data_IF_310610004881
#
_entry.id   IF_310610004881
#
_cell.length_a   1.000
_cell.length_b   1.000
_cell.length_c   1.000
_cell.angle_alpha   90.00
_cell.angle_beta   90.00
_cell.angle_gamma   90.00
#
_symmetry.space_group_name_H-M   'P 1'
#
loop_
_entity.id
_entity.type
_entity.pdbx_description
1 polymer ?
#
# COMPACT_ATOMS: atom_id res chain seq x y z
N UNK A 1 -84.94 -45.19 50.53
CA UNK A 1 -84.59 -44.60 52.13
C UNK A 1 -83.24 -45.03 51.99
N UNK A 2 -82.54 -44.76 53.27
CA UNK A 2 -80.97 -44.41 52.97
C UNK A 2 -80.38 -45.60 54.02
N UNK A 3 -78.56 -45.22 53.88
CA UNK A 3 -77.84 -44.34 54.79
C UNK A 3 -76.59 -44.60 54.94
N UNK A 4 -76.28 -43.18 55.25
CA UNK A 4 -74.70 -42.57 55.98
C UNK A 4 -73.28 -43.41 55.56
N UNK A 5 -72.54 -42.30 55.39
CA UNK A 5 -72.20 -41.11 56.37
C UNK A 5 -71.21 -41.29 57.87
N UNK A 6 -69.97 -41.55 57.96
CA UNK A 6 -69.00 -40.65 59.02
C UNK A 6 -67.75 -41.63 58.86
N UNK A 7 -66.51 -40.64 58.36
CA UNK A 7 -65.32 -40.67 58.57
C UNK A 7 -64.60 -39.82 57.63
N UNK A 8 -65.07 -39.18 57.40
CA UNK A 8 -64.39 -37.78 55.97
C UNK A 8 -63.74 -36.57 56.59
N UNK A 9 -63.73 -36.69 58.04
CA UNK A 9 -63.90 -35.30 58.88
C UNK A 9 -61.99 -34.91 59.04
N UNK A 10 -61.60 -36.12 59.73
CA UNK A 10 -60.45 -36.21 60.69
C UNK A 10 -58.92 -35.71 59.80
N UNK A 11 -59.04 -36.19 58.62
CA UNK A 11 -57.95 -36.56 57.77
C UNK A 11 -57.48 -35.12 56.82
N UNK A 12 -58.34 -34.05 57.08
CA UNK A 12 -58.07 -33.09 56.10
C UNK A 12 -57.26 -31.80 57.27
N UNK A 13 -57.31 -32.03 58.26
CA UNK A 13 -56.44 -30.85 59.32
C UNK A 13 -54.95 -30.92 59.68
N UNK A 14 -54.62 -32.19 58.90
CA UNK A 14 -53.40 -32.45 58.98
C UNK A 14 -52.27 -32.04 58.31
N UNK A 15 -53.04 -32.32 56.67
CA UNK A 15 -52.25 -31.49 55.78
C UNK A 15 -52.35 -30.39 55.41
N UNK A 16 -53.37 -29.66 56.41
CA UNK A 16 -53.21 -27.88 56.34
C UNK A 16 -51.72 -27.20 57.38
N UNK A 17 -51.34 -27.98 57.91
CA UNK A 17 -50.38 -27.43 58.63
C UNK A 17 -49.22 -27.69 58.34
N UNK A 18 -48.53 -28.30 57.23
CA UNK A 18 -47.39 -28.47 56.86
C UNK A 18 -47.39 -27.94 55.66
N UNK A 19 -48.17 -27.37 55.12
CA UNK A 19 -48.35 -26.62 54.33
C UNK A 19 -47.90 -24.77 54.79
N UNK A 20 -47.10 -24.58 55.74
CA UNK A 20 -47.27 -23.27 56.32
C UNK A 20 -45.96 -22.50 56.67
N UNK A 21 -44.50 -23.56 56.66
CA UNK A 21 -43.45 -23.73 56.61
C UNK A 21 -42.49 -24.04 55.71
N UNK A 22 -42.46 -22.85 54.74
CA UNK A 22 -41.05 -23.10 53.72
C UNK A 22 -40.63 -21.76 53.75
N UNK A 23 -39.47 -21.03 53.91
CA UNK A 23 -39.25 -20.21 54.33
C UNK A 23 -38.53 -19.61 52.94
N UNK A 24 -38.88 -18.47 52.47
CA UNK A 24 -38.42 -17.84 51.14
C UNK A 24 -36.89 -18.21 50.94
N UNK A 25 -36.78 -18.02 49.64
CA UNK A 25 -35.33 -18.09 48.64
C UNK A 25 -36.09 -17.05 47.10
N UNK A 26 -35.00 -16.01 47.68
CA UNK A 26 -35.20 -14.37 47.15
C UNK A 26 -34.70 -14.72 45.99
N UNK A 27 -35.57 -14.23 44.54
CA UNK A 27 -35.19 -14.18 43.44
C UNK A 27 -34.89 -12.90 42.80
N UNK A 28 -33.48 -12.44 42.81
CA UNK A 28 -33.31 -11.41 42.10
C UNK A 28 -33.78 -11.07 40.92
N UNK A 29 -33.91 -9.66 40.64
CA UNK A 29 -34.46 -8.80 39.56
C UNK A 29 -33.65 -9.53 37.99
N UNK A 30 -33.67 -10.34 37.52
CA UNK A 30 -32.56 -10.54 36.28
C UNK A 30 -33.62 -9.51 35.35
N UNK A 31 -32.45 -8.54 35.05
CA UNK A 31 -33.17 -7.62 34.25
C UNK A 31 -33.01 -8.30 32.69
N UNK A 32 -34.54 -8.56 32.31
CA UNK A 32 -33.83 -9.39 30.90
C UNK A 32 -33.26 -8.20 29.81
N UNK A 33 -32.49 -8.55 29.66
CA UNK A 33 -31.38 -8.11 28.25
C UNK A 33 -32.38 -8.66 26.76
N UNK A 34 -33.05 -7.69 26.92
CA UNK A 34 -34.17 -7.94 25.41
C UNK A 34 -33.23 -7.73 24.23
N UNK A 35 -32.71 -8.78 23.62
CA UNK A 35 -32.02 -8.37 22.28
C UNK A 35 -33.22 -7.55 21.23
N UNK A 36 -32.91 -6.56 20.90
CA UNK A 36 -33.63 -5.74 20.34
C UNK A 36 -33.00 -6.08 18.56
N UNK A 37 -33.54 -6.55 17.67
CA UNK A 37 -33.28 -6.39 16.16
C UNK A 37 -33.92 -5.03 15.59
N UNK A 38 -33.36 -4.62 15.54
CA UNK A 38 -33.21 -3.09 14.44
C UNK A 38 -33.75 -4.01 13.15
N UNK A 39 -34.72 -3.71 12.33
CA UNK A 39 -35.23 -4.46 11.27
C UNK A 39 -35.44 -3.56 10.27
N UNK A 40 -35.63 -1.78 10.46
CA UNK A 40 -35.11 -1.12 9.52
C UNK A 40 -34.47 -0.75 9.24
N UNK A 41 -33.56 -1.64 8.57
CA UNK A 41 -32.61 -1.01 7.82
C UNK A 41 -33.06 -0.60 6.72
N UNK A 42 -33.20 0.65 5.79
CA UNK A 42 -32.86 1.24 4.58
C UNK A 42 -32.69 0.40 3.75
N UNK A 43 -33.57 0.13 2.25
CA UNK A 43 -33.23 -0.91 1.44
C UNK A 43 -31.82 -0.28 0.68
N UNK A 44 -30.86 -1.54 0.52
CA UNK A 44 -29.82 -1.39 -0.20
C UNK A 44 -30.47 -0.65 -1.56
N UNK A 45 -29.92 0.71 -2.10
CA UNK A 45 -30.41 1.10 -3.21
C UNK A 45 -28.78 0.57 -3.87
N UNK A 46 -29.26 -0.06 -5.16
CA UNK A 46 -28.42 -0.41 -6.09
C UNK A 46 -28.02 0.50 -7.20
N UNK A 47 -27.19 1.41 -6.65
CA UNK A 47 -26.85 2.61 -7.95
C UNK A 47 -26.27 1.61 -9.45
N UNK A 48 -26.27 1.61 -10.15
CA UNK A 48 -26.05 0.73 -11.67
C UNK A 48 -25.61 2.26 -12.46
N UNK A 49 -24.72 2.81 -12.90
CA UNK A 49 -24.46 3.96 -14.11
C UNK A 49 -23.49 3.30 -15.02
N UNK A 50 -23.16 4.16 -16.35
CA UNK A 50 -22.20 3.45 -17.16
C UNK A 50 -21.52 4.73 -17.27
N UNK A 51 -20.21 4.54 -17.17
CA UNK A 51 -19.00 5.59 -17.23
C UNK A 51 -18.51 5.99 -18.61
N UNK A 52 -18.83 6.64 -19.06
CA UNK A 52 -18.30 6.95 -20.71
C UNK A 52 -17.16 8.01 -20.55
N UNK A 53 -15.94 7.77 -21.13
CA UNK A 53 -15.00 8.47 -21.55
C UNK A 53 -14.86 9.06 -22.49
N UNK A 54 -14.88 10.45 -22.83
CA UNK A 54 -14.68 11.21 -24.07
C UNK A 54 -13.17 11.88 -23.80
N UNK A 55 -12.68 11.04 -25.55
CA UNK A 55 -11.45 11.21 -25.70
C UNK A 55 -10.52 9.82 -25.73
N UNK A 56 -9.19 10.03 -26.25
CA UNK A 56 -8.03 8.92 -26.17
C UNK A 56 -7.89 8.69 -24.75
N UNK A 57 -7.98 7.52 -24.66
CA UNK A 57 -7.06 6.80 -23.18
C UNK A 57 -6.15 6.56 -23.70
N UNK A 58 -5.06 7.12 -23.09
CA UNK A 58 -3.42 6.44 -23.34
C UNK A 58 -3.22 5.37 -22.43
N UNK A 59 -3.56 4.17 -23.04
CA UNK A 59 -3.26 2.57 -22.28
C UNK A 59 -1.85 2.68 -21.88
N UNK A 60 -0.96 3.05 -22.37
CA UNK A 60 0.78 3.24 -22.26
C UNK A 60 1.17 4.22 -22.74
N UNK A 61 2.44 4.41 -22.21
CA UNK A 61 3.59 5.77 -23.29
C UNK A 61 4.64 4.89 -22.69
N UNK A 62 5.69 5.34 -23.54
CA UNK A 62 7.29 4.43 -23.46
C UNK A 62 7.62 6.35 -23.43
N UNK A 63 8.96 6.01 -22.54
CA UNK A 63 9.38 7.68 -22.55
C UNK A 63 10.84 7.50 -22.19
N UNK A 64 12.09 8.02 -23.12
CA UNK A 64 13.41 7.51 -22.49
C UNK A 64 14.47 8.69 -22.54
N UNK A 65 15.40 8.14 -21.47
CA UNK A 65 16.35 9.39 -21.22
C UNK A 65 17.50 8.66 -21.64
N UNK A 66 18.13 8.67 -23.06
CA UNK A 66 18.99 8.20 -23.39
C UNK A 66 20.80 8.92 -23.82
N UNK A 67 21.51 8.07 -23.25
CA UNK A 67 23.15 8.46 -23.81
C UNK A 67 23.60 9.42 -22.38
N UNK A 68 22.96 9.41 -21.47
CA UNK A 68 23.76 10.12 -20.43
C UNK A 68 24.98 9.54 -19.82
N UNK A 69 26.13 10.60 -19.65
CA UNK A 69 27.05 10.31 -19.14
C UNK A 69 27.36 10.43 -17.67
N UNK A 70 27.59 9.48 -16.83
CA UNK A 70 27.44 9.41 -15.19
C UNK A 70 28.46 9.16 -15.30
N UNK A 71 29.25 10.28 -14.22
CA UNK A 71 30.44 10.30 -13.41
C UNK A 71 30.65 9.29 -12.65
N UNK A 72 31.69 8.89 -11.55
CA UNK A 72 31.62 8.32 -10.36
C UNK A 72 31.21 9.21 -8.72
N UNK A 73 29.92 8.73 -8.54
CA UNK A 73 28.88 9.24 -7.82
C UNK A 73 28.17 8.40 -6.51
N UNK A 74 28.70 8.88 -5.06
CA UNK A 74 27.55 7.84 -4.31
C UNK A 74 26.42 8.50 -4.39
N UNK A 75 25.35 7.46 -4.40
CA UNK A 75 23.78 8.00 -4.16
C UNK A 75 23.72 9.02 -2.95
N UNK A 76 24.66 8.74 -2.16
CA UNK A 76 24.44 9.80 -0.93
C UNK A 76 24.81 11.25 -1.18
N UNK A 77 25.46 11.35 -1.99
CA UNK A 77 26.16 13.01 -2.58
C UNK A 77 25.02 13.20 -3.27
N UNK A 78 24.09 13.91 -2.78
CA UNK A 78 22.81 14.50 -3.59
C UNK A 78 23.12 15.82 -4.00
N UNK A 79 24.25 16.27 -4.28
CA UNK A 79 25.02 18.22 -4.81
C UNK A 79 25.33 16.96 -6.17
N UNK A 80 25.66 16.05 -5.98
CA UNK A 80 26.76 15.05 -7.45
C UNK A 80 26.22 14.62 -7.76
N UNK A 81 24.66 14.42 -7.75
CA UNK A 81 23.61 13.53 -8.33
C UNK A 81 24.06 13.80 -9.84
N UNK A 82 23.47 13.23 -11.15
CA UNK A 82 23.66 14.13 -12.46
C UNK A 82 21.98 13.81 -12.55
N UNK A 83 21.72 15.47 -13.32
CA UNK A 83 20.41 15.46 -13.12
C UNK A 83 20.34 15.22 -14.92
N UNK A 84 19.20 14.18 -14.91
CA UNK A 84 18.71 13.34 -16.57
C UNK A 84 18.28 13.69 -16.92
N UNK A 85 16.93 14.73 -16.61
CA UNK A 85 15.88 15.46 -17.14
C UNK A 85 14.20 14.69 -16.15
N UNK A 86 13.12 14.78 -16.88
CA UNK A 86 11.63 14.73 -15.96
C UNK A 86 11.06 13.58 -16.89
N UNK A 87 10.56 12.67 -15.84
CA UNK A 87 9.69 11.94 -16.50
C UNK A 87 8.13 12.54 -16.29
N UNK A 88 7.25 12.94 -17.36
CA UNK A 88 5.61 12.98 -17.26
C UNK A 88 4.99 11.80 -16.85
N UNK A 89 4.23 11.66 -15.91
CA UNK A 89 3.28 10.18 -15.43
C UNK A 89 2.05 10.84 -15.24
N UNK A 90 1.59 11.88 -15.60
CA UNK A 90 0.22 12.30 -15.67
C UNK A 90 -1.02 11.14 -16.40
N UNK A 91 -1.80 10.48 -15.84
CA UNK A 91 -2.93 10.07 -16.44
C UNK A 91 -2.30 7.99 -16.09
N UNK A 92 -1.22 8.05 -15.59
CA UNK A 92 -1.00 6.74 -15.78
C UNK A 92 -0.70 6.06 -14.01
N UNK A 93 -1.29 5.18 -13.86
CA UNK A 93 -1.43 4.64 -12.28
C UNK A 93 0.67 3.96 -11.69
N UNK A 94 0.94 3.16 -12.83
CA UNK A 94 2.38 2.69 -12.93
C UNK A 94 3.29 2.86 -14.08
N UNK A 95 4.55 2.57 -13.58
CA UNK A 95 6.04 2.70 -14.12
C UNK A 95 6.81 1.58 -14.38
N UNK A 96 6.90 0.92 -14.90
CA UNK A 96 8.31 -0.09 -15.64
C UNK A 96 9.32 0.55 -16.09
N UNK A 97 10.43 0.47 -14.61
CA UNK A 97 11.60 0.96 -15.18
C UNK A 97 12.34 0.18 -15.92
N UNK A 98 13.11 0.46 -16.26
CA UNK A 98 14.26 -0.44 -16.44
C UNK A 98 15.65 0.67 -17.26
N UNK A 99 17.09 0.12 -16.55
CA UNK A 99 17.98 0.92 -16.76
C UNK A 99 18.94 -0.14 -17.64
N UNK A 100 20.38 0.65 -18.49
CA UNK A 100 21.11 0.04 -19.36
C UNK A 100 22.31 1.63 -19.50
N UNK A 101 23.43 0.47 -20.12
CA UNK A 101 24.76 1.46 -20.23
C UNK A 101 25.88 0.61 -20.79
N UNK A 102 27.09 1.41 -20.53
CA UNK A 102 28.16 0.87 -21.11
C UNK A 102 28.90 1.71 -19.98
N UNK A 103 30.29 0.81 -19.36
CA UNK A 103 31.11 1.60 -18.80
C UNK A 103 32.12 2.55 -19.74
N UNK A 104 33.25 3.19 -19.36
CA UNK A 104 34.13 3.93 -20.37
C UNK A 104 35.31 3.02 -20.89
N UNK A 105 35.23 1.85 -19.87
CA UNK A 105 36.56 1.66 -19.39
C UNK A 105 36.25 -0.01 -18.21
N UNK A 106 36.74 -1.05 -18.24
CA UNK A 106 36.93 -2.12 -16.67
C UNK A 106 36.55 -1.40 -16.00
N UNK A 107 35.34 -1.44 -14.95
CA UNK A 107 35.61 -0.95 -13.68
C UNK A 107 36.31 -2.07 -12.91
N UNK A 108 37.25 -1.63 -12.19
CA UNK A 108 37.96 -2.80 -11.07
C UNK A 108 37.64 -2.66 -9.92
N UNK A 109 36.82 -2.14 -9.13
CA UNK A 109 35.78 -1.85 -8.28
C UNK A 109 34.54 -2.04 -8.73
N UNK A 110 33.78 -3.22 -8.10
CA UNK A 110 32.53 -3.84 -8.32
C UNK A 110 31.83 -2.29 -7.79
N UNK A 111 30.79 -1.92 -8.62
CA UNK A 111 29.87 -0.92 -7.81
C UNK A 111 28.29 -1.05 -8.61
N UNK A 112 27.77 0.30 -8.69
CA UNK A 112 25.88 0.02 -8.98
C UNK A 112 26.25 1.53 -9.27
N UNK A 113 25.30 1.50 -11.07
CA UNK A 113 24.57 2.51 -11.62
C UNK A 113 23.11 2.38 -11.69
N UNK A 114 22.44 3.28 -11.17
CA UNK A 114 21.27 3.75 -10.61
C UNK A 114 20.55 5.01 -10.95
N UNK A 115 18.60 4.88 -11.10
CA UNK A 115 18.42 6.02 -11.86
C UNK A 115 17.55 6.58 -9.89
N UNK A 116 16.90 7.56 -9.61
CA UNK A 116 16.39 8.08 -8.22
C UNK A 116 15.73 8.84 -9.65
N UNK A 117 14.51 8.50 -9.08
CA UNK A 117 13.32 9.61 -9.10
C UNK A 117 12.61 10.12 -7.84
N UNK A 118 12.32 11.56 -7.75
CA UNK A 118 12.16 12.41 -6.94
C UNK A 118 11.06 13.10 -7.54
N UNK A 119 9.41 13.06 -6.77
CA UNK A 119 8.69 14.15 -6.92
C UNK A 119 8.91 15.37 -7.56
N UNK A 120 8.51 16.03 -9.08
CA UNK A 120 8.46 17.27 -9.06
C UNK A 120 7.66 18.38 -8.27
N UNK A 121 7.78 18.09 -6.84
CA UNK A 121 6.81 19.48 -6.15
C UNK A 121 7.71 19.89 -5.47
N UNK A 122 7.84 21.38 -4.91
CA UNK A 122 8.54 22.21 -4.43
C UNK A 122 9.15 22.13 -3.21
N UNK A 123 8.07 21.75 -2.32
CA UNK A 123 8.36 20.49 -1.21
C UNK A 123 9.51 20.02 -1.15
N UNK A 124 9.36 19.24 -1.82
CA UNK A 124 10.26 17.64 -2.19
C UNK A 124 11.11 17.79 -2.60
N UNK A 125 11.24 18.98 -3.58
CA UNK A 125 12.63 19.79 -4.26
C UNK A 125 13.81 20.20 -3.07
N UNK A 126 12.60 21.20 -2.40
CA UNK A 126 13.40 22.02 -1.40
C UNK A 126 14.34 21.11 -0.24
N UNK A 127 13.66 19.95 0.07
CA UNK A 127 13.86 18.95 1.19
C UNK A 127 15.28 18.34 0.57
N UNK A 128 15.03 17.89 -1.02
CA UNK A 128 16.29 17.56 -1.32
C UNK A 128 17.50 18.21 -1.51
N UNK A 129 17.20 19.26 -1.75
CA UNK A 129 18.17 20.30 -2.26
C UNK A 129 19.00 21.24 -0.64
N UNK A 130 18.15 21.13 0.14
CA UNK A 130 18.58 22.19 1.19
C UNK A 130 18.91 21.19 1.83
N UNK A 131 18.30 20.07 2.59
CA UNK A 131 18.94 19.15 3.28
C UNK A 131 18.90 17.93 3.08
N UNK A 132 19.17 17.40 1.75
CA UNK A 132 19.37 16.01 1.48
C UNK A 132 18.58 14.80 1.56
N UNK A 133 17.22 15.29 1.85
CA UNK A 133 16.46 14.34 2.13
C UNK A 133 15.69 13.64 0.95
N UNK A 134 15.82 12.36 0.42
CA UNK A 134 14.74 11.64 -0.20
C UNK A 134 13.42 11.69 0.03
N UNK A 135 12.46 12.24 -0.47
CA UNK A 135 10.76 11.99 0.16
C UNK A 135 10.17 11.32 -0.73
N UNK A 136 9.55 10.50 -0.63
CA UNK A 136 8.96 9.23 -1.87
C UNK A 136 9.81 8.70 -3.42
N UNK A 137 11.28 8.67 -3.02
CA UNK A 137 11.98 7.94 -3.94
C UNK A 137 11.81 7.12 -4.39
N UNK A 138 11.85 6.84 -6.19
CA UNK A 138 11.91 5.19 -7.16
C UNK A 138 13.20 5.27 -7.27
N UNK A 139 13.54 3.84 -6.92
CA UNK A 139 15.19 3.98 -7.00
C UNK A 139 15.10 2.60 -7.88
N UNK A 140 15.93 2.38 -9.10
CA UNK A 140 16.01 1.14 -9.95
C UNK A 140 17.67 1.00 -9.83
N UNK A 141 18.07 0.62 -9.69
CA UNK A 141 19.38 0.20 -9.74
C UNK A 141 20.09 -1.06 -10.81
N UNK A 142 21.13 -1.35 -11.61
CA UNK A 142 21.59 -1.92 -12.09
C UNK A 142 23.33 -2.94 -11.45
N UNK A 143 22.86 -3.71 -11.06
CA UNK A 143 24.09 -4.33 -10.25
C UNK A 143 25.44 -4.89 -11.48
N UNK A 144 25.93 -4.71 -10.33
CA UNK A 144 27.45 -5.61 -10.93
C UNK A 144 28.21 -5.13 -11.87
N UNK A 145 28.54 -3.89 -12.24
CA UNK A 145 29.22 -3.28 -13.35
C UNK A 145 30.50 -3.44 -12.58
N UNK A 146 31.11 -4.64 -13.14
CA UNK A 146 32.38 -5.74 -12.93
C UNK A 146 33.52 -5.43 -14.21
N UNK A 147 34.89 -5.55 -14.06
CA UNK A 147 35.47 -6.18 -14.83
C UNK A 147 35.31 -7.40 -16.21
N UNK A 148 34.50 -7.90 -16.11
CA UNK A 148 33.52 -9.20 -17.01
C UNK A 148 33.24 -8.75 -17.78
N UNK A 149 32.46 -7.05 -17.96
CA UNK A 149 31.70 -6.95 -19.26
C UNK A 149 31.23 -5.11 -18.65
N UNK A 150 31.40 -5.00 -19.86
CA UNK A 150 31.83 -3.42 -20.23
C UNK A 150 29.96 -2.82 -20.24
N UNK A 151 28.95 -3.65 -20.40
CA UNK A 151 27.36 -3.49 -20.56
C UNK A 151 26.98 -3.73 -19.62
N UNK A 152 26.19 -3.23 -18.95
CA UNK A 152 25.58 -3.43 -17.68
C UNK A 152 23.56 -3.28 -17.90
N UNK A 153 22.87 -3.82 -17.00
CA UNK A 153 21.72 -3.78 -17.60
C UNK A 153 21.00 -3.81 -15.73
N UNK A 154 19.65 -3.29 -15.63
CA UNK A 154 18.82 -3.62 -14.79
C UNK A 154 18.01 -4.79 -15.10
N UNK A 155 17.51 -5.55 -14.03
CA UNK A 155 16.26 -6.33 -14.29
C UNK A 155 15.08 -4.86 -14.55
N UNK A 156 13.72 -4.95 -15.53
CA UNK A 156 12.75 -4.23 -15.17
C UNK A 156 11.90 -4.00 -13.86
N UNK A 157 11.63 -2.99 -12.96
CA UNK A 157 10.99 -3.10 -11.85
C UNK A 157 9.80 -2.44 -12.40
N UNK A 158 8.50 -2.51 -11.43
CA UNK A 158 6.72 -1.88 -11.61
C UNK A 158 7.29 -1.21 -10.21
N UNK A 159 6.87 0.18 -10.25
CA UNK A 159 6.55 0.93 -9.51
C UNK A 159 5.18 1.72 -9.54
N UNK A 160 4.70 2.02 -8.67
CA UNK A 160 3.58 2.83 -8.32
C UNK A 160 3.35 4.29 -7.97
N UNK A 161 2.63 5.06 -9.46
CA UNK A 161 2.60 6.42 -9.81
C UNK A 161 2.08 6.92 -8.60
N UNK A 162 2.44 8.18 -8.05
CA UNK A 162 1.59 9.03 -7.12
C UNK A 162 2.10 10.28 -7.43
N UNK A 163 2.59 10.95 -8.52
CA UNK A 163 2.61 11.99 -8.87
C UNK A 163 2.68 12.50 -10.14
N UNK A 164 2.17 13.32 -10.89
CA UNK A 164 2.02 13.76 -12.10
C UNK A 164 3.69 13.90 -13.16
N UNK A 165 4.63 14.04 -12.08
CA UNK A 165 5.88 14.39 -12.45
C UNK A 165 7.23 14.29 -11.97
N UNK A 166 8.37 13.64 -12.22
CA UNK A 166 9.65 13.13 -11.42
C UNK A 166 10.43 13.39 -12.38
N UNK A 167 11.31 14.17 -11.12
CA UNK A 167 13.25 14.37 -11.72
C UNK A 167 13.81 13.05 -11.29
N UNK A 168 14.26 12.99 -12.54
CA UNK A 168 15.34 11.74 -12.76
C UNK A 168 17.22 12.05 -12.19
N UNK A 169 17.56 11.47 -11.47
CA UNK A 169 18.87 11.71 -10.95
C UNK A 169 19.88 10.36 -11.32
N UNK A 170 20.76 10.38 -11.59
CA UNK A 170 21.76 9.24 -11.98
C UNK A 170 22.82 9.35 -11.01
N UNK A 171 23.27 8.16 -10.25
CA UNK A 171 24.37 7.79 -9.84
C UNK A 171 25.50 7.05 -10.32
N UNK A 172 26.72 7.11 -10.01
CA UNK A 172 27.37 5.60 -10.16
C UNK A 172 28.40 5.70 -9.22
N UNK A 173 28.49 4.06 -8.89
CA UNK A 173 28.83 3.92 -7.46
C UNK A 173 30.16 3.08 -8.01
N UNK A 174 30.63 2.64 -9.31
CA UNK A 174 32.05 2.56 -9.97
C UNK A 174 33.27 3.28 -10.11
N UNK A 175 34.44 3.01 -10.38
CA UNK A 175 35.25 3.92 -10.68
C UNK A 175 35.82 4.31 -11.59
N UNK A 176 34.61 4.14 -12.81
CA UNK A 176 34.91 4.48 -14.23
C UNK A 176 33.37 5.16 -14.89
N UNK A 177 33.13 6.13 -15.43
CA UNK A 177 32.57 7.06 -16.32
C UNK A 177 31.64 5.97 -16.98
N UNK A 178 29.98 5.51 -16.44
CA UNK A 178 29.34 5.19 -17.61
C UNK A 178 28.67 5.83 -18.59
N UNK A 179 28.29 5.55 -19.62
CA UNK A 179 26.84 5.88 -20.55
C UNK A 179 25.57 5.41 -19.80
N UNK A 180 24.39 5.66 -19.96
CA UNK A 180 23.37 5.54 -18.97
C UNK A 180 22.43 5.56 -20.00
N UNK A 181 21.57 4.99 -20.12
CA UNK A 181 19.93 4.95 -20.83
C UNK A 181 19.00 4.41 -19.62
N UNK A 182 17.89 5.46 -19.20
CA UNK A 182 16.99 4.88 -18.55
C UNK A 182 15.42 4.57 -19.61
N UNK A 183 14.83 3.81 -19.82
CA UNK A 183 13.44 3.71 -20.28
C UNK A 183 12.44 3.57 -19.35
N UNK A 184 11.54 4.09 -19.07
CA UNK A 184 10.30 4.17 -18.63
C UNK A 184 8.66 4.11 -19.52
N UNK A 185 8.35 2.40 -19.22
CA UNK A 185 7.26 2.32 -19.99
C UNK A 185 6.33 2.45 -18.73
N UNK A 186 5.22 3.36 -19.05
CA UNK A 186 3.96 3.92 -17.89
C UNK A 186 2.68 3.51 -18.70
N UNK A 187 2.32 2.75 -18.05
CA UNK A 187 0.81 2.12 -17.72
C UNK A 187 -0.19 2.21 -16.97
N UNK A 188 -1.30 1.32 -16.90
CA UNK A 188 -2.28 2.05 -16.12
C UNK A 188 -2.45 0.35 -15.13
#
# INVERSE_FOLDING_TARGET
MPRRLRTIVPLLLIITWFLAFVPATSLRSQEDVRRVFITNFPQTQQVAGTVAIDGVVRHAALQHLKDLLVSPVSPKETTRLVPAGTLATDGFTSVVLSLNGQTKGRALRAGSVGALLIPDEETVIRAFEEEGLFQFPMEIKAPSVSGASLYFASEPQRFTIGFPRYRVLLYNTTDKTANVSLHAYLTN
#
